data_IF_170474267955
#
_entry.id   IF_170474267955
#
_cell.length_a   1.000
_cell.length_b   1.000
_cell.length_c   1.000
_cell.angle_alpha   90.00
_cell.angle_beta   90.00
_cell.angle_gamma   90.00
#
_symmetry.space_group_name_H-M   'P 1'
#
loop_
_entity.id
_entity.type
_entity.pdbx_description
1 polymer ?
#
# COMPACT_ATOMS: atom_id res chain seq x y z
N UNK A 1 20.38 32.05 -44.42
CA UNK A 1 20.29 33.47 -43.67
C UNK A 1 18.70 33.62 -43.00
N UNK A 2 19.18 33.62 -41.89
CA UNK A 2 17.70 34.61 -40.64
C UNK A 2 16.85 34.22 -41.64
N UNK A 3 15.83 33.37 -40.62
CA UNK A 3 14.83 33.85 -38.71
C UNK A 3 14.05 32.60 -38.97
N UNK A 4 14.93 32.22 -37.43
CA UNK A 4 14.16 30.81 -36.58
C UNK A 4 14.70 31.33 -35.19
N UNK A 5 14.00 31.96 -35.08
CA UNK A 5 14.38 32.54 -33.55
C UNK A 5 12.66 33.61 -32.92
N UNK A 6 12.54 33.23 -31.69
CA UNK A 6 11.42 33.23 -30.93
C UNK A 6 9.98 32.82 -30.96
N UNK A 7 9.97 31.28 -29.99
CA UNK A 7 8.76 31.13 -29.51
C UNK A 7 9.30 30.15 -27.96
N UNK A 8 9.96 31.10 -27.57
CA UNK A 8 10.05 30.64 -26.05
C UNK A 8 9.31 30.80 -25.30
N UNK A 9 8.32 29.91 -24.88
CA UNK A 9 6.69 29.74 -24.53
C UNK A 9 7.32 30.23 -22.83
N UNK A 10 6.62 31.74 -22.52
CA UNK A 10 6.79 31.66 -21.08
C UNK A 10 6.03 30.79 -20.24
N UNK A 11 7.42 29.84 -19.96
CA UNK A 11 6.49 29.07 -18.63
C UNK A 11 6.59 29.58 -17.72
N UNK A 12 5.67 30.40 -17.06
CA UNK A 12 5.15 30.59 -15.83
C UNK A 12 5.90 30.40 -15.00
N UNK A 13 7.04 30.52 -14.21
CA UNK A 13 7.71 30.26 -13.29
C UNK A 13 6.52 29.90 -11.96
N UNK A 14 6.55 28.71 -11.89
CA UNK A 14 5.47 28.58 -10.66
C UNK A 14 6.42 28.56 -9.36
N UNK A 15 5.97 29.24 -8.35
CA UNK A 15 6.46 29.33 -7.08
C UNK A 15 7.05 28.13 -6.48
N UNK A 16 8.38 27.87 -6.43
CA UNK A 16 9.01 26.91 -5.47
C UNK A 16 7.94 26.51 -3.91
N UNK A 17 7.07 25.87 -3.65
CA UNK A 17 6.64 25.81 -2.24
C UNK A 17 7.99 24.91 -1.61
N UNK A 18 7.52 25.57 -0.68
CA UNK A 18 8.96 25.11 0.44
C UNK A 18 8.60 24.82 2.05
N UNK A 19 7.21 24.79 1.99
CA UNK A 19 6.47 24.68 3.25
C UNK A 19 5.17 23.43 3.38
N UNK A 20 5.11 22.54 4.30
CA UNK A 20 4.45 21.37 4.51
C UNK A 20 3.32 21.51 3.69
N UNK A 21 2.58 22.07 4.17
CA UNK A 21 0.67 22.34 4.36
C UNK A 21 0.73 22.71 3.00
N UNK A 22 0.68 23.59 1.75
CA UNK A 22 0.90 23.96 0.69
C UNK A 22 0.74 22.49 -0.51
N UNK A 23 2.29 22.18 -0.34
CA UNK A 23 3.04 21.19 -0.60
C UNK A 23 2.02 19.91 -0.29
N UNK A 24 1.71 19.15 0.60
CA UNK A 24 0.71 18.39 0.99
C UNK A 24 -0.83 18.94 0.45
N UNK A 25 -1.36 19.93 0.27
CA UNK A 25 -2.55 20.49 -0.28
C UNK A 25 -2.42 20.28 -1.81
N UNK A 26 -1.05 20.66 -2.59
CA UNK A 26 -1.06 20.05 -4.15
C UNK A 26 -1.02 18.55 -4.02
N UNK A 27 -0.02 17.95 -3.01
CA UNK A 27 0.07 16.31 -3.40
C UNK A 27 -1.61 15.73 -3.34
N UNK A 28 -2.41 15.76 -2.20
CA UNK A 28 -3.65 15.67 -1.47
C UNK A 28 -4.84 16.07 -3.29
N UNK A 29 -4.51 17.36 -3.47
CA UNK A 29 -5.70 18.08 -4.79
C UNK A 29 -5.28 16.99 -6.16
N UNK A 30 -3.97 17.00 -6.16
CA UNK A 30 -3.60 15.82 -7.45
C UNK A 30 -4.31 14.23 -7.22
N UNK A 31 -4.11 13.68 -6.30
CA UNK A 31 -4.74 12.51 -5.77
C UNK A 31 -6.53 12.47 -5.76
N UNK A 32 -7.15 13.38 -5.48
CA UNK A 32 -8.45 13.80 -5.78
C UNK A 32 -8.57 13.99 -6.89
N UNK A 33 -7.90 15.01 -7.74
CA UNK A 33 -8.18 15.25 -9.09
C UNK A 33 -8.20 14.43 -10.23
N UNK A 34 -6.90 14.09 -10.38
CA UNK A 34 -6.60 13.05 -11.41
C UNK A 34 -6.14 11.74 -10.82
N UNK A 35 -6.74 10.85 -9.87
CA UNK A 35 -6.57 9.95 -9.41
C UNK A 35 -5.30 8.98 -9.17
N UNK A 36 -4.16 10.15 -9.53
CA UNK A 36 -2.83 9.69 -8.91
C UNK A 36 -2.44 8.78 -7.60
N UNK A 37 -1.57 7.81 -7.95
CA UNK A 37 -1.23 7.18 -6.69
C UNK A 37 -0.57 8.06 -5.78
N UNK A 38 -0.85 7.99 -4.44
CA UNK A 38 -0.14 9.06 -3.67
C UNK A 38 1.26 8.87 -3.30
N UNK A 39 1.81 7.38 -2.92
CA UNK A 39 3.29 7.33 -3.57
C UNK A 39 4.46 7.55 -4.34
N UNK A 40 3.63 7.43 -5.38
CA UNK A 40 4.07 7.91 -6.83
C UNK A 40 4.71 9.66 -6.89
N UNK A 41 3.18 10.47 -6.06
CA UNK A 41 3.59 11.78 -6.12
C UNK A 41 4.48 12.62 -4.73
N UNK A 42 4.18 11.94 -3.87
CA UNK A 42 4.66 12.40 -2.38
C UNK A 42 5.85 12.55 -2.53
N UNK A 43 6.69 11.10 -2.80
CA UNK A 43 7.93 11.45 -3.14
C UNK A 43 8.50 12.57 -4.13
N UNK A 44 8.45 12.59 -4.78
CA UNK A 44 9.12 13.70 -5.88
C UNK A 44 8.68 15.23 -4.70
N UNK A 45 7.33 15.20 -4.55
CA UNK A 45 6.82 16.78 -3.54
C UNK A 45 8.25 16.59 -2.45
N UNK A 46 8.18 15.63 -1.62
CA UNK A 46 8.99 15.56 -0.60
C UNK A 46 10.65 16.04 -0.81
N UNK A 47 10.97 15.01 -1.87
CA UNK A 47 12.33 15.60 -2.37
C UNK A 47 12.60 17.24 -2.55
N UNK A 48 11.14 17.53 -2.79
CA UNK A 48 11.49 19.25 -3.16
C UNK A 48 11.48 20.54 -1.93
N UNK A 49 11.13 19.71 -1.20
CA UNK A 49 11.29 20.33 0.51
C UNK A 49 12.35 20.18 1.14
N UNK A 50 12.50 21.25 2.29
CA UNK A 50 13.43 21.40 3.33
C UNK A 50 12.99 20.31 4.36
N UNK A 51 14.33 19.57 4.68
CA UNK A 51 14.25 18.12 5.41
C UNK A 51 13.08 18.57 6.53
N UNK A 52 13.37 19.35 7.67
CA UNK A 52 12.19 19.98 8.36
C UNK A 52 10.67 19.84 8.46
N UNK A 53 10.51 20.07 6.54
CA UNK A 53 9.07 20.12 6.31
C UNK A 53 8.50 18.70 5.70
N UNK A 54 9.63 17.82 5.61
CA UNK A 54 8.70 16.78 5.39
C UNK A 54 8.27 15.91 5.64
N UNK A 55 8.66 15.90 7.06
CA UNK A 55 7.44 14.73 8.26
C UNK A 55 6.22 15.22 8.30
N UNK A 56 6.08 16.20 8.58
CA UNK A 56 4.83 17.07 8.51
C UNK A 56 3.67 17.19 7.31
N UNK A 57 4.61 17.31 5.69
CA UNK A 57 3.83 17.13 4.74
C UNK A 57 3.30 15.65 4.60
N UNK A 58 4.44 14.49 4.63
CA UNK A 58 3.89 13.56 4.53
C UNK A 58 2.99 12.83 5.74
N UNK A 59 2.82 13.45 7.25
CA UNK A 59 1.72 12.77 7.82
C UNK A 59 0.76 13.67 7.43
N UNK A 60 0.81 14.99 6.88
CA UNK A 60 -0.69 15.28 6.11
C UNK A 60 -1.46 14.72 5.03
N UNK A 61 -0.61 14.37 4.46
CA UNK A 61 -1.15 13.48 3.17
C UNK A 61 -1.72 12.35 3.11
N UNK A 62 -0.76 11.36 4.30
CA UNK A 62 -1.58 10.37 4.49
C UNK A 62 -2.45 10.69 5.32
N UNK A 63 -2.46 11.25 6.52
CA UNK A 63 -3.60 11.56 7.35
C UNK A 63 -4.95 12.14 6.58
N UNK A 64 -4.75 13.02 5.88
CA UNK A 64 -5.98 13.59 5.07
C UNK A 64 -6.97 12.92 4.09
N UNK A 65 -6.01 11.78 3.59
CA UNK A 65 -6.20 10.70 2.51
C UNK A 65 -7.27 9.42 3.16
N UNK A 66 -6.46 9.01 4.62
CA UNK A 66 -6.88 8.27 5.46
C UNK A 66 -8.07 8.67 5.53
N UNK A 67 -8.69 9.92 6.30
CA UNK A 67 -10.23 10.12 7.01
C UNK A 67 -10.77 11.16 5.80
N UNK A 68 -10.28 11.10 4.47
CA UNK A 68 -10.72 12.11 3.43
C UNK A 68 -12.24 12.14 3.23
N UNK A 69 -13.15 11.11 3.54
CA UNK A 69 -14.28 11.01 3.25
C UNK A 69 -15.00 11.52 4.56
N UNK A 70 -14.79 11.13 5.78
CA UNK A 70 -14.82 12.30 7.14
C UNK A 70 -14.67 13.46 6.70
N UNK A 71 -13.68 14.09 6.73
CA UNK A 71 -12.86 15.58 6.18
C UNK A 71 -13.75 15.96 5.51
N UNK A 72 -14.11 15.67 4.74
CA UNK A 72 -14.93 16.07 3.30
C UNK A 72 -16.11 16.59 3.93
N UNK A 73 -17.20 15.64 4.46
CA UNK A 73 -18.66 15.51 5.40
C UNK A 73 -18.37 16.59 6.33
N UNK A 74 -17.69 16.73 7.09
CA UNK A 74 -17.19 18.01 7.88
C UNK A 74 -17.16 19.35 6.86
N UNK A 75 -16.62 19.57 6.27
CA UNK A 75 -16.03 20.49 4.85
C UNK A 75 -17.07 21.01 4.24
N UNK A 76 -18.24 20.12 3.87
CA UNK A 76 -19.76 20.47 3.33
C UNK A 76 -20.36 20.66 4.58
N UNK A 77 -20.31 20.69 5.77
CA UNK A 77 -20.64 21.55 6.46
C UNK A 77 -20.50 22.89 6.81
N UNK A 78 -19.35 23.20 6.32
CA UNK A 78 -18.55 24.73 6.85
C UNK A 78 -18.55 25.88 5.18
N UNK A 79 -19.04 24.67 4.10
CA UNK A 79 -18.67 25.93 2.71
C UNK A 79 -20.58 26.00 2.16
N UNK A 80 -20.69 27.52 2.09
CA UNK A 80 -21.96 27.31 1.53
C UNK A 80 -22.25 26.93 0.43
N UNK A 81 -21.13 26.51 -0.77
CA UNK A 81 -21.47 25.97 -2.01
C UNK A 81 -19.88 25.07 -2.27
N UNK A 82 -19.85 24.29 -2.70
CA UNK A 82 -18.51 23.33 -2.85
C UNK A 82 -17.41 24.36 -3.71
N UNK A 83 -16.13 24.03 -3.33
CA UNK A 83 -14.99 24.66 -4.44
C UNK A 83 -15.37 24.02 -5.77
N UNK A 84 -14.51 24.67 -6.71
CA UNK A 84 -14.59 24.48 -7.81
C UNK A 84 -13.33 23.40 -8.40
N UNK A 85 -13.81 22.68 -9.32
CA UNK A 85 -12.59 21.28 -9.56
C UNK A 85 -11.16 21.84 -9.70
N UNK A 86 -10.91 23.15 -10.75
CA UNK A 86 -9.91 23.81 -10.37
C UNK A 86 -9.61 24.43 -9.21
N UNK A 87 -9.58 24.57 -8.09
CA UNK A 87 -9.40 24.69 -7.00
C UNK A 87 -9.56 23.32 -5.84
N UNK A 88 -8.81 22.25 -6.34
CA UNK A 88 -9.10 21.00 -5.60
C UNK A 88 -7.60 21.15 -4.71
N UNK A 89 -6.72 22.07 -4.68
CA UNK A 89 -5.80 22.20 -3.75
C UNK A 89 -5.89 22.81 -2.74
N UNK A 90 -7.34 24.37 -3.10
CA UNK A 90 -7.61 24.53 -1.62
C UNK A 90 -8.94 23.95 -0.94
N UNK A 91 -9.53 23.17 -1.51
CA UNK A 91 -10.14 21.93 -1.09
C UNK A 91 -9.42 21.00 0.02
N UNK A 92 -8.04 20.81 -0.59
CA UNK A 92 -7.18 19.73 -0.02
C UNK A 92 -6.67 20.98 1.26
N UNK A 93 -5.88 21.92 0.96
CA UNK A 93 -5.59 22.85 1.93
C UNK A 93 -6.84 23.30 3.22
N UNK A 94 -8.30 22.90 2.88
CA UNK A 94 -9.16 23.22 3.83
C UNK A 94 -9.10 21.61 4.79
N UNK A 95 -8.97 20.52 3.98
CA UNK A 95 -9.04 19.38 4.71
C UNK A 95 -7.68 19.23 5.87
N UNK A 96 -6.49 19.53 5.11
CA UNK A 96 -5.49 19.68 5.95
C UNK A 96 -5.79 20.69 7.01
N UNK A 97 -5.91 21.52 7.26
CA UNK A 97 -6.57 22.04 8.41
C UNK A 97 -7.54 21.74 9.56
N UNK A 98 -8.59 20.72 8.77
CA UNK A 98 -9.42 20.17 9.79
C UNK A 98 -8.95 18.64 9.93
N UNK A 99 -7.77 18.31 9.33
CA UNK A 99 -7.41 17.04 9.79
C UNK A 99 -6.33 17.40 11.46
N UNK A 100 -5.57 18.89 10.97
CA UNK A 100 -5.00 18.77 11.98
C UNK A 100 -5.39 19.37 13.81
N UNK A 101 -6.93 19.96 13.48
CA UNK A 101 -7.40 20.20 14.53
C UNK A 101 -7.77 19.37 15.16
N UNK A 102 -7.99 18.35 14.54
CA UNK A 102 -9.31 17.15 15.11
C UNK A 102 -8.16 16.20 15.48
N UNK A 103 -6.56 15.62 14.67
CA UNK A 103 -6.17 14.60 14.63
C UNK A 103 -5.01 14.39 15.17
N UNK A 104 -4.01 15.98 15.18
CA UNK A 104 -2.88 16.05 15.66
C UNK A 104 -3.03 16.95 16.79
N UNK A 105 -1.68 17.06 17.60
CA UNK A 105 -1.43 17.32 18.95
C UNK A 105 -0.28 18.59 18.41
N UNK A 106 -1.11 19.86 17.54
CA UNK A 106 0.01 20.79 17.12
C UNK A 106 -1.00 22.13 18.39
N UNK A 107 -0.26 23.09 18.70
CA UNK A 107 -1.51 24.30 18.71
C UNK A 107 -1.97 24.37 17.77
N UNK A 108 -3.92 24.52 18.45
CA UNK A 108 -4.55 25.50 17.23
C UNK A 108 -4.46 26.38 16.84
N UNK A 109 -4.07 27.74 16.96
CA UNK A 109 -3.31 29.04 16.16
C UNK A 109 -2.37 28.57 15.54
N UNK A 110 -1.51 27.98 15.40
CA UNK A 110 -0.07 27.70 14.67
C UNK A 110 -0.90 26.70 13.55
N UNK A 111 -1.73 25.95 13.82
CA UNK A 111 -2.42 24.49 12.56
C UNK A 111 -3.37 25.73 12.02
N UNK A 112 -3.70 26.88 12.49
CA UNK A 112 -4.93 27.57 12.04
C UNK A 112 -4.02 28.72 11.32
N UNK A 113 -3.01 29.92 11.22
CA UNK A 113 -2.52 30.34 10.81
C UNK A 113 -1.74 29.99 9.88
N UNK A 114 -1.29 29.23 9.94
CA UNK A 114 0.04 28.20 8.55
C UNK A 114 -0.72 27.85 7.17
N UNK A 115 -2.21 27.32 7.56
CA UNK A 115 -2.55 26.82 6.88
C UNK A 115 -3.34 27.69 6.06
N UNK A 116 -4.15 28.74 7.07
CA UNK A 116 -4.51 30.20 5.65
C UNK A 116 -3.34 30.89 5.18
N UNK A 117 -2.33 30.74 5.71
CA UNK A 117 -0.94 31.14 5.09
C UNK A 117 -1.20 30.49 3.64
N UNK A 118 -1.15 29.25 3.74
CA UNK A 118 -0.89 28.13 2.57
C UNK A 118 -1.61 28.48 1.17
N UNK A 119 -2.92 29.76 1.52
CA UNK A 119 -3.07 29.69 0.19
C UNK A 119 -2.69 31.02 -0.55
N UNK A 120 -1.54 31.89 -0.16
CA UNK A 120 -0.80 32.61 -0.88
C UNK A 120 0.31 31.80 -1.29
N UNK A 121 0.66 30.92 -0.80
CA UNK A 121 2.08 29.59 -1.06
C UNK A 121 1.27 29.23 -2.49
N UNK A 122 -0.39 28.69 -2.35
CA UNK A 122 -0.58 28.17 -3.74
C UNK A 122 -0.90 29.05 -4.81
N UNK A 123 -0.45 30.34 -4.93
CA UNK A 123 -0.95 31.57 -5.70
C UNK A 123 -2.98 31.58 -5.31
N UNK A 124 -3.01 31.67 -4.75
CA UNK A 124 -4.29 31.90 -4.34
C UNK A 124 -4.86 32.89 -2.78
N UNK A 125 -4.16 33.94 -2.92
CA UNK A 125 -4.51 34.90 -1.64
C UNK A 125 -6.03 35.45 -1.27
N UNK A 126 -6.68 35.28 -2.35
CA UNK A 126 -8.45 35.49 -2.16
C UNK A 126 -9.02 34.60 -1.16
N UNK A 127 -8.76 33.50 -0.76
CA UNK A 127 -9.62 32.59 -0.44
C UNK A 127 -8.79 32.15 0.85
N UNK A 128 -7.79 33.22 1.38
CA UNK A 128 -7.41 33.59 3.10
C UNK A 128 -9.17 33.83 3.85
N UNK A 129 -9.34 34.88 3.50
CA UNK A 129 -10.85 34.69 4.19
C UNK A 129 -11.58 33.60 4.83
N UNK A 130 -12.12 32.47 3.21
CA UNK A 130 -12.74 31.82 3.41
C UNK A 130 -11.89 30.34 4.11
N UNK A 131 -11.39 30.07 3.81
CA UNK A 131 -10.34 29.05 4.60
C UNK A 131 -10.73 29.44 6.30
N UNK A 132 -9.94 30.86 6.31
CA UNK A 132 -10.12 31.47 8.14
C UNK A 132 -11.54 31.14 8.42
N UNK A 133 -12.67 31.48 7.95
CA UNK A 133 -13.81 31.47 8.34
C UNK A 133 -14.62 30.25 8.58
N UNK A 134 -13.45 29.24 7.49
CA UNK A 134 -13.96 27.98 8.06
C UNK A 134 -13.28 26.80 8.67
N UNK A 135 -12.42 26.99 9.01
CA UNK A 135 -11.59 26.64 10.23
C UNK A 135 -11.86 27.14 11.30
N UNK A 136 -12.02 28.82 11.69
CA UNK A 136 -12.72 29.17 12.91
C UNK A 136 -13.92 28.94 13.62
N UNK A 137 -14.91 28.77 12.16
CA UNK A 137 -16.41 27.55 12.75
C UNK A 137 -16.28 26.78 13.15
N UNK A 138 -15.16 25.62 12.52
CA UNK A 138 -14.99 24.60 13.27
C UNK A 138 -14.97 24.34 14.53
N UNK A 139 -13.75 25.14 14.64
CA UNK A 139 -13.31 25.19 16.13
C UNK A 139 -14.15 25.62 17.87
N UNK A 140 -15.27 26.51 16.89
CA UNK A 140 -16.03 27.05 17.78
C UNK A 140 -17.28 26.35 17.73
N UNK A 141 -17.93 25.35 16.94
CA UNK A 141 -18.67 25.16 16.47
C UNK A 141 -18.65 23.05 16.73
N UNK A 142 -17.24 22.51 17.16
CA UNK A 142 -16.90 21.10 16.50
C UNK A 142 -18.23 19.93 16.77
N UNK A 143 -18.39 20.10 17.85
CA UNK A 143 -19.60 19.26 18.30
C UNK A 143 -20.77 18.96 17.32
N UNK A 144 -21.00 20.24 17.17
CA UNK A 144 -22.76 20.55 16.39
C UNK A 144 -21.88 19.69 14.86
N UNK A 145 -21.06 20.12 14.49
CA UNK A 145 -20.94 20.03 13.08
C UNK A 145 -20.54 18.39 13.07
N UNK A 146 -19.65 17.91 13.41
CA UNK A 146 -19.11 16.65 13.91
C UNK A 146 -20.90 15.80 13.75
N UNK A 147 -21.19 15.81 14.72
CA UNK A 147 -22.69 14.90 15.05
C UNK A 147 -23.37 15.27 13.52
N UNK A 148 -23.42 16.36 12.53
CA UNK A 148 -24.25 16.31 11.40
C UNK A 148 -23.41 15.93 10.53
N UNK A 149 -21.91 15.72 10.04
CA UNK A 149 -20.84 14.99 9.24
C UNK A 149 -21.16 13.56 9.86
N UNK A 150 -21.14 13.07 10.95
CA UNK A 150 -20.91 11.54 10.96
C UNK A 150 -22.28 10.91 10.91
N UNK A 151 -23.09 11.08 10.63
CA UNK A 151 -24.56 10.59 10.79
C UNK A 151 -24.75 9.19 9.84
N UNK A 152 -23.60 9.08 9.04
CA UNK A 152 -23.61 8.04 8.30
C UNK A 152 -22.25 7.19 8.50
N UNK A 153 -22.38 5.85 7.92
CA UNK A 153 -21.17 5.21 7.78
C UNK A 153 -19.98 5.57 6.57
N UNK A 154 -20.76 5.94 5.56
CA UNK A 154 -19.41 6.60 4.99
C UNK A 154 -18.26 7.32 5.62
N UNK A 155 -18.67 8.82 6.21
CA UNK A 155 -18.12 9.23 6.93
C UNK A 155 -17.73 9.05 8.86
N UNK A 156 -18.69 7.94 8.94
CA UNK A 156 -18.08 7.80 10.49
C UNK A 156 -17.07 6.82 10.10
N UNK A 157 -16.83 5.74 9.35
CA UNK A 157 -15.59 4.84 9.04
C UNK A 157 -15.19 5.31 7.87
N UNK A 158 -15.01 6.51 7.41
CA UNK A 158 -14.06 7.09 6.29
C UNK A 158 -13.62 6.00 5.31
N UNK A 159 -15.12 5.53 4.66
CA UNK A 159 -14.66 4.68 3.46
C UNK A 159 -15.83 4.98 2.25
N UNK A 160 -15.30 4.81 1.30
CA UNK A 160 -16.49 4.45 0.33
C UNK A 160 -17.73 3.70 0.20
N UNK A 161 -18.97 4.17 -0.12
CA UNK A 161 -20.04 3.33 0.23
C UNK A 161 -20.22 2.03 -1.01
N UNK A 162 -19.80 1.86 -1.77
CA UNK A 162 -19.51 0.68 -2.36
C UNK A 162 -18.67 -0.51 -1.59
N UNK A 163 -17.43 0.25 -1.06
CA UNK A 163 -16.39 -0.81 0.07
C UNK A 163 -16.92 -1.37 1.06
N UNK A 164 -17.98 -0.46 1.74
CA UNK A 164 -18.60 -0.30 2.84
C UNK A 164 -19.47 -2.21 2.74
N UNK A 165 -20.45 -1.55 1.14
CA UNK A 165 -21.23 -2.68 1.25
C UNK A 165 -20.79 -4.00 1.10
N UNK A 166 -19.80 -4.28 -0.26
CA UNK A 166 -19.26 -5.30 -0.22
C UNK A 166 -18.68 -5.91 1.06
N UNK A 167 -17.79 -5.58 2.01
CA UNK A 167 -17.20 -5.83 3.29
C UNK A 167 -18.26 -5.83 4.23
N UNK A 168 -19.65 -5.08 4.26
CA UNK A 168 -20.97 -5.76 5.12
C UNK A 168 -21.20 -7.31 4.77
N UNK A 169 -21.47 -7.50 3.19
CA UNK A 169 -21.20 -8.47 2.31
C UNK A 169 -20.85 -9.84 3.04
N UNK A 170 -19.36 -9.69 2.57
CA UNK A 170 -18.67 -10.49 2.73
C UNK A 170 -17.68 -10.88 4.50
N UNK A 171 -18.10 -9.97 5.11
CA UNK A 171 -17.87 -9.90 6.61
C UNK A 171 -18.60 -9.71 7.53
N UNK A 172 -20.60 -10.12 7.50
CA UNK A 172 -21.22 -9.20 8.54
C UNK A 172 -21.07 -9.21 9.81
N UNK A 173 -20.42 -10.38 10.45
CA UNK A 173 -19.81 -10.51 12.09
C UNK A 173 -18.73 -8.85 11.87
N UNK A 174 -17.74 -8.90 11.49
CA UNK A 174 -16.59 -8.65 11.57
C UNK A 174 -16.12 -7.35 11.09
N UNK A 175 -16.61 -6.77 9.92
CA UNK A 175 -17.09 -5.27 8.94
C UNK A 175 -16.72 -4.09 9.58
N UNK A 176 -17.24 -4.07 10.82
CA UNK A 176 -16.77 -2.67 11.39
C UNK A 176 -15.60 -2.75 12.18
N UNK A 177 -14.68 -4.19 12.54
CA UNK A 177 -13.27 -3.95 13.41
C UNK A 177 -12.31 -3.83 12.31
N UNK A 178 -13.00 -4.12 10.48
CA UNK A 178 -11.93 -4.38 9.49
C UNK A 178 -11.87 -2.72 9.32
N UNK A 179 -13.26 -2.16 9.08
CA UNK A 179 -12.91 -0.48 8.31
C UNK A 179 -12.34 0.20 9.48
N UNK A 180 -12.27 -0.39 10.92
CA UNK A 180 -11.46 0.97 11.85
C UNK A 180 -9.89 0.46 11.62
N UNK A 181 -9.55 -1.09 11.80
CA UNK A 181 -8.53 -1.28 11.51
C UNK A 181 -7.29 -0.89 10.00
N UNK A 182 -8.21 -0.71 8.55
CA UNK A 182 -7.98 0.03 8.01
C UNK A 182 -7.32 1.73 8.30
N UNK A 183 -7.94 2.21 9.46
CA UNK A 183 -8.04 3.68 9.66
C UNK A 183 -6.67 3.59 10.34
N UNK A 184 -5.87 2.69 11.38
CA UNK A 184 -5.09 2.34 12.31
C UNK A 184 -3.72 2.94 11.78
N UNK A 185 -2.70 3.78 11.98
CA UNK A 185 -1.50 3.71 11.91
C UNK A 185 -0.81 2.51 11.24
N UNK A 186 -0.60 2.18 10.03
CA UNK A 186 0.42 0.80 9.98
C UNK A 186 1.53 0.69 11.28
N UNK A 187 1.26 -0.18 11.63
CA UNK A 187 3.37 -0.97 11.97
C UNK A 187 4.20 -1.37 11.07
N UNK A 188 5.17 -1.06 11.78
CA UNK A 188 6.73 -1.52 10.77
C UNK A 188 7.09 -2.94 10.88
N UNK A 189 6.57 -3.49 10.87
CA UNK A 189 7.59 -4.73 10.49
C UNK A 189 8.92 -4.97 10.03
N UNK A 190 9.86 -5.35 10.09
CA UNK A 190 10.93 -5.87 9.54
C UNK A 190 11.50 -7.69 9.15
N UNK A 191 11.93 -7.78 8.69
CA UNK A 191 12.41 -9.13 7.97
C UNK A 191 14.04 -9.24 8.13
N UNK A 192 14.24 -9.74 9.11
CA UNK A 192 16.14 -9.78 9.34
C UNK A 192 16.67 -11.12 7.84
N UNK A 193 17.45 -10.57 7.38
CA UNK A 193 18.11 -11.43 6.44
C UNK A 193 19.01 -12.32 7.03
N UNK A 194 18.29 -13.77 7.62
CA UNK A 194 19.21 -14.61 8.13
C UNK A 194 20.14 -15.13 7.18
N UNK A 195 20.67 -14.52 6.27
CA UNK A 195 21.72 -15.32 5.29
C UNK A 195 22.76 -14.21 5.97
N UNK A 196 22.73 -12.55 6.74
CA UNK A 196 24.15 -12.03 7.30
C UNK A 196 23.74 -12.36 8.65
N UNK A 197 22.71 -12.36 9.41
CA UNK A 197 22.58 -12.38 10.71
C UNK A 197 21.59 -13.37 11.43
N UNK A 198 21.06 -13.61 12.56
CA UNK A 198 19.91 -14.26 12.86
C UNK A 198 18.85 -12.73 13.83
N UNK A 199 17.86 -13.23 13.75
CA UNK A 199 16.78 -12.45 14.58
C UNK A 199 17.01 -11.79 15.27
N UNK A 200 18.09 -12.91 16.68
CA UNK A 200 17.83 -12.20 17.80
C UNK A 200 19.31 -11.56 18.13
N UNK A 201 20.29 -11.33 16.74
CA UNK A 201 21.38 -10.66 16.98
C UNK A 201 20.67 -8.87 16.73
N UNK A 202 20.30 -9.68 15.69
CA UNK A 202 19.80 -8.16 14.65
C UNK A 202 18.95 -7.52 15.66
N UNK A 203 17.36 -7.89 16.85
CA UNK A 203 16.90 -7.00 17.79
C UNK A 203 17.99 -6.42 18.89
N UNK A 204 19.34 -7.76 19.05
CA UNK A 204 19.97 -6.71 20.09
C UNK A 204 20.74 -5.31 19.65
N UNK A 205 20.92 -5.45 18.37
CA UNK A 205 21.24 -4.08 17.38
C UNK A 205 20.32 -3.34 17.60
N UNK A 206 18.92 -3.59 17.05
CA UNK A 206 17.89 -2.27 17.21
C UNK A 206 17.96 -2.04 18.50
N UNK A 207 17.75 -2.97 19.96
CA UNK A 207 17.82 -2.13 21.32
C UNK A 207 19.05 -1.04 21.67
N UNK A 208 20.48 -1.45 21.15
CA UNK A 208 21.67 -0.59 21.27
C UNK A 208 21.59 0.67 20.48
N UNK A 209 20.49 1.15 19.21
CA UNK A 209 20.46 2.44 18.50
C UNK A 209 19.14 2.73 18.93
N UNK A 210 18.48 2.26 19.62
CA UNK A 210 17.39 2.77 20.74
C UNK A 210 16.66 2.50 19.61
N UNK A 211 15.93 1.46 19.04
CA UNK A 211 14.96 1.37 18.17
C UNK A 211 14.42 0.69 19.08
N UNK A 212 13.75 0.22 19.93
CA UNK A 212 12.86 -0.71 20.57
C UNK A 212 11.89 -1.72 19.48
N UNK A 213 12.52 -3.22 19.70
CA UNK A 213 11.19 -4.46 18.67
C UNK A 213 11.16 -5.23 19.33
N UNK A 214 9.99 -6.07 19.15
CA UNK A 214 9.80 -7.39 19.49
C UNK A 214 9.67 -8.44 18.48
N UNK A 215 9.95 -9.85 18.86
CA UNK A 215 9.89 -11.05 18.00
C UNK A 215 8.49 -11.03 17.82
N UNK A 216 8.29 -11.17 16.40
CA UNK A 216 6.79 -12.08 15.88
C UNK A 216 7.02 -13.76 15.98
N UNK A 217 6.01 -13.88 16.31
CA UNK A 217 5.92 -15.98 16.48
C UNK A 217 5.73 -16.47 14.94
N UNK A 218 5.30 -15.68 14.24
CA UNK A 218 4.58 -15.41 13.16
C UNK A 218 5.71 -16.14 11.66
N UNK A 219 6.73 -15.58 11.98
CA UNK A 219 7.80 -15.99 11.07
C UNK A 219 8.87 -15.47 11.83
N UNK A 220 9.92 -16.50 11.73
CA UNK A 220 11.59 -16.39 12.39
C UNK A 220 12.32 -15.52 12.06
N UNK A 221 12.00 -14.94 10.96
CA UNK A 221 12.78 -13.66 10.41
C UNK A 221 12.45 -12.14 11.10
N UNK A 222 10.77 -12.20 11.28
CA UNK A 222 10.07 -10.85 11.88
C UNK A 222 10.57 -10.17 12.83
N UNK A 223 10.75 -9.60 12.79
CA UNK A 223 10.50 -8.19 14.17
C UNK A 223 9.24 -7.35 14.31
N UNK A 224 8.59 -6.73 14.85
CA UNK A 224 8.18 -5.98 15.00
C UNK A 224 8.58 -4.55 15.58
N UNK A 225 8.74 -2.97 14.96
CA UNK A 225 9.19 -1.95 15.78
C UNK A 225 8.47 -1.44 17.06
N UNK A 226 8.28 -1.21 17.85
CA UNK A 226 7.79 -0.76 18.72
C UNK A 226 6.97 1.14 18.31
N UNK A 227 8.11 1.52 17.27
CA UNK A 227 7.54 3.06 16.90
C UNK A 227 8.26 2.85 15.63
N UNK A 228 7.27 3.28 14.58
CA UNK A 228 8.24 3.10 12.93
C UNK A 228 9.07 4.10 12.86
N UNK A 229 10.48 4.46 12.19
CA UNK A 229 11.25 4.86 11.58
C UNK A 229 11.32 5.03 10.46
N UNK A 230 12.17 6.15 9.87
CA UNK A 230 12.79 6.25 8.52
C UNK A 230 14.08 4.88 8.54
N UNK A 231 13.74 4.40 7.11
CA UNK A 231 14.72 2.74 7.03
C UNK A 231 16.40 3.57 7.10
N UNK A 232 16.70 4.40 7.05
CA UNK A 232 18.04 4.58 6.93
C UNK A 232 18.78 4.55 8.27
N UNK A 233 17.49 5.04 9.45
CA UNK A 233 17.92 4.58 11.02
C UNK A 233 18.46 3.12 11.72
N UNK A 234 17.33 2.00 10.15
CA UNK A 234 17.82 0.81 10.88
C UNK A 234 19.30 0.44 10.70
N UNK A 235 19.84 -0.09 11.52
CA UNK A 235 21.48 -0.69 11.82
C UNK A 235 21.70 -1.42 10.66
N UNK A 236 22.78 -1.46 9.36
CA UNK A 236 22.78 -1.74 8.14
C UNK A 236 21.73 -2.20 7.07
N UNK A 237 21.04 -1.04 6.97
CA UNK A 237 19.81 -1.14 5.91
C UNK A 237 20.33 -0.80 4.55
N UNK A 238 20.84 -0.03 4.07
CA UNK A 238 21.54 -0.27 3.16
C UNK A 238 22.58 -1.35 2.30
N UNK A 239 22.66 -2.03 3.68
CA UNK A 239 23.92 -3.62 3.09
C UNK A 239 23.18 -4.22 3.23
N UNK A 240 21.82 -4.12 3.17
CA UNK A 240 20.89 -5.60 3.21
C UNK A 240 20.68 -6.23 4.45
N UNK A 241 21.17 -6.14 5.63
CA UNK A 241 20.54 -6.99 6.87
C UNK A 241 19.28 -6.91 7.01
N UNK A 242 18.53 -5.73 6.38
CA UNK A 242 17.12 -5.78 6.75
C UNK A 242 16.31 -5.50 5.54
N UNK A 243 14.69 -5.83 5.27
CA UNK A 243 14.15 -5.29 4.88
C UNK A 243 12.81 -5.31 5.53
N UNK A 244 11.82 -4.28 4.92
CA UNK A 244 10.72 -3.68 5.53
C UNK A 244 9.51 -4.47 4.69
N UNK A 245 8.78 -5.26 5.64
CA UNK A 245 8.00 -6.53 5.01
C UNK A 245 7.06 -6.70 6.02
N UNK A 246 5.58 -6.45 5.73
CA UNK A 246 4.75 -7.01 6.98
C UNK A 246 5.04 -8.59 7.09
N UNK A 247 4.30 -9.02 8.44
CA UNK A 247 4.76 -10.27 8.79
C UNK A 247 3.61 -11.47 7.96
N UNK A 248 2.51 -10.70 7.71
CA UNK A 248 1.57 -11.41 6.80
C UNK A 248 1.94 -11.79 5.34
N UNK A 249 2.99 -11.07 4.98
CA UNK A 249 3.25 -10.99 3.41
C UNK A 249 4.72 -11.77 3.51
N UNK A 250 5.70 -11.98 4.48
CA UNK A 250 6.53 -13.02 4.60
C UNK A 250 6.32 -14.74 4.70
N UNK A 251 4.97 -14.80 5.43
CA UNK A 251 4.15 -16.01 5.07
C UNK A 251 4.05 -16.57 4.24
N UNK A 252 4.62 -16.08 2.76
CA UNK A 252 3.96 -16.42 1.34
C UNK A 252 5.77 -17.21 1.61
N UNK A 253 6.71 -17.05 1.23
CA UNK A 253 8.19 -17.98 1.40
C UNK A 253 7.90 -19.57 2.23
N UNK A 254 7.10 -19.69 3.55
CA UNK A 254 7.22 -20.60 3.79
C UNK A 254 5.92 -21.80 3.17
N UNK A 255 5.29 -20.96 2.77
CA UNK A 255 3.70 -21.64 2.24
C UNK A 255 4.58 -22.20 0.61
N UNK A 256 5.04 -21.27 0.36
CA UNK A 256 5.94 -21.88 -0.98
C UNK A 256 7.16 -23.14 -0.52
N UNK A 257 7.32 -23.56 0.24
CA UNK A 257 8.50 -24.91 0.65
C UNK A 257 9.00 -24.97 0.10
N UNK A 258 9.71 -23.80 -0.13
CA UNK A 258 11.11 -24.11 -0.89
C UNK A 258 12.46 -24.77 -0.68
N UNK A 259 12.80 -25.20 -1.69
CA UNK A 259 13.66 -26.26 -1.66
C UNK A 259 14.68 -25.84 -2.36
N UNK A 260 16.38 -26.33 -2.20
CA UNK A 260 17.65 -25.77 -2.74
C UNK A 260 17.27 -26.42 -4.63
N UNK A 261 17.85 -25.53 -4.93
CA UNK A 261 18.15 -26.13 -6.94
C UNK A 261 16.77 -25.67 -7.81
N UNK A 262 15.64 -25.22 -7.06
CA UNK A 262 14.67 -25.29 -7.50
C UNK A 262 14.39 -23.97 -8.57
N UNK A 263 13.67 -24.25 -9.87
CA UNK A 263 13.46 -23.12 -10.09
C UNK A 263 11.89 -22.89 -10.20
N UNK A 264 11.71 -21.35 -9.68
CA UNK A 264 10.81 -20.35 -8.94
C UNK A 264 10.60 -19.36 -10.37
N UNK A 265 9.02 -19.30 -10.46
CA UNK A 265 8.52 -18.10 -11.03
C UNK A 265 7.77 -17.32 -9.71
N UNK A 266 8.29 -15.65 -9.85
CA UNK A 266 7.13 -15.16 -9.03
C UNK A 266 7.11 -14.20 -10.19
N UNK A 267 5.17 -14.34 -10.15
CA UNK A 267 4.65 -13.85 -11.78
C UNK A 267 3.99 -12.50 -11.32
N UNK A 268 4.17 -11.47 -10.62
CA UNK A 268 3.72 -10.00 -10.12
C UNK A 268 4.77 -9.93 -9.41
N UNK A 269 6.34 -9.56 -9.05
CA UNK A 269 7.00 -9.82 -8.37
C UNK A 269 7.37 -7.88 -7.66
N UNK A 270 6.73 -6.89 -8.45
CA UNK A 270 7.33 -5.56 -8.20
C UNK A 270 6.59 -5.43 -6.72
N UNK A 271 7.25 -4.74 -5.27
CA UNK A 271 8.61 -4.10 -5.51
C UNK A 271 9.75 -5.45 -5.30
N UNK A 272 9.14 -6.52 -5.47
CA UNK A 272 10.64 -7.68 -5.36
C UNK A 272 10.67 -7.99 -3.74
N UNK A 273 9.88 -7.44 -2.54
CA UNK A 273 10.14 -8.18 -1.72
C UNK A 273 9.60 -9.61 -0.94
N UNK A 274 8.71 -10.32 -1.92
CA UNK A 274 8.63 -11.43 -2.15
C UNK A 274 10.02 -12.56 -3.12
N UNK A 275 10.25 -12.18 -3.91
CA UNK A 275 11.25 -12.34 -4.48
C UNK A 275 12.64 -12.38 -4.07
N UNK A 276 13.29 -11.35 -3.33
CA UNK A 276 14.16 -11.50 -2.18
C UNK A 276 13.97 -12.37 -1.32
N UNK A 277 12.61 -12.15 -0.50
CA UNK A 277 12.36 -13.57 0.43
C UNK A 277 12.83 -14.94 0.20
N UNK A 278 12.17 -15.42 -0.63
CA UNK A 278 12.41 -16.50 -1.47
C UNK A 278 13.95 -16.62 -1.74
N UNK A 279 14.61 -16.00 -2.26
CA UNK A 279 16.43 -15.74 -2.50
C UNK A 279 17.37 -16.28 -1.26
N UNK A 280 16.62 -15.08 0.09
CA UNK A 280 17.32 -15.02 1.08
C UNK A 280 16.74 -16.35 2.09
N UNK A 281 15.62 -17.17 1.93
CA UNK A 281 15.32 -18.48 2.16
C UNK A 281 16.26 -19.40 1.38
N UNK A 282 16.80 -19.53 0.24
CA UNK A 282 17.48 -20.47 -0.65
C UNK A 282 18.00 -20.09 -1.62
N UNK A 283 19.06 -19.42 -1.84
CA UNK A 283 20.11 -18.73 -2.56
C UNK A 283 20.25 -19.62 -3.68
N UNK A 284 20.63 -20.96 -3.77
CA UNK A 284 20.66 -22.16 -5.22
C UNK A 284 19.54 -21.81 -5.61
N UNK A 285 18.31 -21.45 -5.74
CA UNK A 285 17.12 -20.80 -6.58
C UNK A 285 17.74 -20.21 -8.03
N UNK A 286 16.46 -20.88 -8.95
CA UNK A 286 16.96 -20.45 -10.22
C UNK A 286 15.31 -19.03 -9.85
N UNK A 287 15.31 -18.05 -9.83
CA UNK A 287 14.25 -17.35 -9.75
C UNK A 287 14.17 -16.46 -10.76
N UNK A 288 12.88 -16.61 -11.47
CA UNK A 288 12.44 -15.62 -12.81
C UNK A 288 11.49 -14.89 -12.19
N UNK A 289 11.76 -13.91 -12.08
CA UNK A 289 11.06 -12.43 -11.26
C UNK A 289 9.84 -11.42 -12.77
N UNK A 290 8.87 -11.35 -12.37
CA UNK A 290 7.98 -10.31 -14.03
C UNK A 290 7.43 -9.73 -13.65
N UNK A 291 7.19 -8.29 -13.76
CA UNK A 291 6.66 -7.22 -13.43
C UNK A 291 6.00 -6.56 -15.40
N UNK A 292 4.74 -6.43 -15.20
CA UNK A 292 4.46 -5.63 -16.41
C UNK A 292 4.92 -4.45 -16.37
N UNK A 293 5.01 -3.37 -15.25
CA UNK A 293 5.71 -1.92 -15.47
C UNK A 293 7.59 -2.08 -15.55
N UNK A 294 7.69 -1.79 -16.28
CA UNK A 294 9.07 -1.71 -16.17
C UNK A 294 10.26 -0.55 -15.41
N UNK A 295 9.06 -0.04 -14.27
CA UNK A 295 9.57 1.43 -13.42
C UNK A 295 9.72 0.71 -12.05
N UNK A 296 8.40 -0.01 -11.90
CA UNK A 296 8.52 -1.30 -11.16
C UNK A 296 9.45 -2.21 -11.05
N UNK A 297 9.68 -2.85 -12.09
CA UNK A 297 11.23 -3.43 -12.10
C UNK A 297 12.56 -3.15 -11.92
N UNK A 298 12.31 -2.03 -11.75
CA UNK A 298 13.52 -1.62 -11.53
C UNK A 298 13.69 -1.17 -9.80
N UNK A 299 12.70 -1.08 -8.89
CA UNK A 299 12.38 -1.36 -7.78
C UNK A 299 13.20 -2.68 -7.25
N UNK A 300 12.76 -3.87 -8.48
CA UNK A 300 12.86 -5.04 -7.83
C UNK A 300 14.70 -5.70 -7.87
N UNK A 301 15.26 -4.25 -9.25
CA UNK A 301 17.03 -4.66 -9.21
C UNK A 301 17.35 -3.78 -8.15
N UNK A 302 16.53 -2.67 -8.13
CA UNK A 302 17.32 -1.65 -6.32
C UNK A 302 17.14 -2.84 -5.03
N UNK A 303 16.15 -3.55 -4.91
CA UNK A 303 16.29 -4.59 -3.63
C UNK A 303 17.07 -5.71 -3.58
N UNK A 304 17.21 -6.50 -4.82
CA UNK A 304 17.95 -7.50 -5.26
C UNK A 304 19.48 -7.13 -5.28
N UNK A 305 20.10 -5.62 -5.84
CA UNK A 305 21.58 -5.68 -5.61
C UNK A 305 21.74 -4.64 -4.07
N UNK A 306 20.56 -4.51 -3.44
CA UNK A 306 21.07 -3.74 -2.17
C UNK A 306 21.16 -5.02 -0.84
N UNK A 307 20.68 -6.00 -1.70
CA UNK A 307 20.60 -7.64 -0.93
C UNK A 307 21.41 -8.62 -0.82
N UNK A 308 22.36 -8.27 -1.95
CA UNK A 308 23.38 -9.25 -2.88
C UNK A 308 23.10 -10.57 -3.43
N UNK A 309 21.53 -10.30 -3.67
CA UNK A 309 20.94 -11.53 -4.42
C UNK A 309 20.93 -11.40 -5.88
N UNK A 310 20.64 -12.34 -6.34
CA UNK A 310 20.05 -12.53 -7.81
C UNK A 310 18.70 -13.16 -8.46
N UNK A 311 18.12 -12.57 -9.51
CA UNK A 311 17.20 -12.94 -9.67
C UNK A 311 17.13 -12.83 -10.98
N UNK A 312 16.26 -13.50 -12.31
CA UNK A 312 16.31 -13.20 -13.72
C UNK A 312 15.18 -12.20 -13.78
N UNK A 313 15.52 -10.71 -14.16
CA UNK A 313 13.84 -10.15 -14.36
C UNK A 313 13.84 -9.88 -15.91
N UNK A 314 12.18 -10.13 -15.66
CA UNK A 314 11.86 -9.79 -16.88
C UNK A 314 10.59 -9.06 -16.88
N UNK A 315 10.49 -7.76 -17.71
CA UNK A 315 9.46 -7.25 -18.32
C UNK A 315 8.54 -7.91 -19.46
N UNK A 316 7.32 -8.42 -19.01
CA UNK A 316 6.52 -8.67 -19.26
C UNK A 316 5.03 -8.93 -18.28
N UNK A 317 4.02 -9.15 -19.28
CA UNK A 317 2.52 -9.57 -18.43
C UNK A 317 3.03 -11.06 -18.58
N UNK A 318 2.76 -11.44 -17.61
CA UNK A 318 2.92 -12.79 -16.78
C UNK A 318 1.59 -14.15 -17.48
N UNK A 319 0.51 -12.85 -17.97
CA UNK A 319 -0.51 -14.08 -18.54
C UNK A 319 0.00 -14.29 -20.33
N UNK A 320 1.19 -13.25 -20.95
CA UNK A 320 1.20 -13.64 -21.91
C UNK A 320 2.59 -14.34 -22.53
N UNK A 321 2.37 -15.97 -21.79
CA UNK A 321 3.04 -17.16 -21.73
C UNK A 321 4.58 -16.73 -22.79
N UNK A 322 3.89 -16.67 -24.63
CA UNK A 322 5.40 -17.06 -25.24
C UNK A 322 6.08 -15.92 -25.43
N UNK A 323 5.22 -14.93 -24.72
CA UNK A 323 6.71 -13.22 -24.80
C UNK A 323 7.71 -13.70 -23.70
N UNK A 324 7.99 -14.56 -23.06
CA UNK A 324 8.47 -14.68 -21.79
C UNK A 324 9.21 -16.12 -21.35
N UNK A 325 8.50 -17.01 -21.66
CA UNK A 325 8.66 -18.69 -21.33
C UNK A 325 9.72 -18.89 -22.34
N UNK A 326 10.77 -19.89 -21.56
CA UNK A 326 11.79 -20.33 -22.23
C UNK A 326 11.95 -21.95 -22.49
N UNK A 327 10.17 -22.69 -22.38
CA UNK A 327 9.77 -23.89 -22.42
C UNK A 327 9.89 -24.53 -21.08
N UNK A 328 10.60 -24.54 -20.38
CA UNK A 328 11.28 -24.88 -19.31
C UNK A 328 10.27 -25.05 -18.13
N UNK A 329 9.66 -25.72 -17.70
CA UNK A 329 8.53 -26.06 -15.82
C UNK A 329 9.05 -25.81 -14.99
N UNK A 330 8.41 -24.89 -13.64
CA UNK A 330 8.48 -24.23 -12.32
C UNK A 330 8.59 -25.43 -11.22
N UNK A 331 9.29 -25.43 -10.57
CA UNK A 331 9.01 -26.22 -9.13
C UNK A 331 7.98 -25.66 -8.24
N UNK A 332 7.92 -24.50 -8.44
CA UNK A 332 6.97 -23.47 -7.44
C UNK A 332 6.57 -22.06 -8.38
N UNK A 333 5.16 -21.81 -8.27
CA UNK A 333 5.07 -20.36 -9.25
C UNK A 333 3.95 -20.07 -7.98
N UNK A 334 4.65 -18.60 -7.78
CA UNK A 334 4.42 -17.60 -6.91
C UNK A 334 2.75 -16.66 -7.65
N UNK A 335 2.41 -16.28 -7.79
CA UNK A 335 1.27 -15.63 -7.82
C UNK A 335 0.72 -14.50 -6.74
N UNK A 336 1.22 -13.54 -6.43
CA UNK A 336 1.29 -12.18 -6.10
C UNK A 336 -0.04 -11.60 -6.71
N UNK A 337 -1.26 -12.10 -6.47
CA UNK A 337 -2.15 -11.71 -7.85
C UNK A 337 -2.57 -10.12 -7.21
N UNK A 338 -2.85 -9.38 -8.57
CA UNK A 338 -2.95 -7.96 -8.94
C UNK A 338 -4.40 -7.91 -8.18
N UNK A 339 -4.69 -6.98 -7.69
CA UNK A 339 -6.11 -6.98 -6.28
C UNK A 339 -6.35 -5.75 -6.36
N UNK A 340 -7.52 -5.29 -5.45
CA UNK A 340 -7.75 -4.53 -5.45
C UNK A 340 -6.70 -3.62 -4.02
N UNK A 341 -6.39 -4.43 -2.89
CA UNK A 341 -5.30 -3.87 -2.00
C UNK A 341 -6.46 -3.51 -0.54
N UNK A 342 -7.59 -4.15 -0.65
CA UNK A 342 -8.45 -3.51 0.15
C UNK A 342 -8.02 -4.01 2.01
N UNK A 343 -6.98 -5.17 1.84
CA UNK A 343 -6.68 -5.87 2.91
C UNK A 343 -5.16 -4.76 3.42
N UNK A 344 -4.70 -3.76 2.57
CA UNK A 344 -3.44 -2.55 3.04
C UNK A 344 -3.90 -1.56 3.01
N UNK A 345 -5.47 -1.16 3.13
CA UNK A 345 -5.70 0.63 2.73
C UNK A 345 -5.27 1.33 3.75
N UNK A 346 -4.88 0.72 5.38
CA UNK A 346 -3.80 1.36 6.31
C UNK A 346 -2.71 1.94 5.61
N UNK A 347 -1.61 1.12 4.84
CA UNK A 347 -0.60 1.39 4.15
C UNK A 347 -0.69 2.39 2.87
N UNK A 348 -2.24 2.33 2.31
CA UNK A 348 -1.81 2.86 0.97
C UNK A 348 -3.34 3.28 0.98
N UNK A 349 -3.70 4.50 2.31
CA UNK A 349 -4.96 5.36 2.30
C UNK A 349 -5.91 5.35 0.73
N UNK A 350 -5.11 6.01 -0.50
CA UNK A 350 -5.07 5.66 -1.62
C UNK A 350 -6.31 5.24 -1.93
N UNK A 351 -6.02 4.36 -1.97
CA UNK A 351 -7.14 3.01 -2.57
C UNK A 351 -8.62 3.41 -2.27
N UNK A 352 -8.61 3.75 -1.17
CA UNK A 352 -10.31 4.27 -0.86
C UNK A 352 -10.53 4.97 -1.74
N UNK A 353 -10.10 6.10 -2.25
CA UNK A 353 -10.26 7.27 -3.59
C UNK A 353 -9.78 6.47 -4.96
N UNK A 354 -9.68 5.50 -5.13
CA UNK A 354 -8.53 5.57 -6.72
C UNK A 354 -9.50 4.09 -7.11
N UNK A 355 -9.70 3.39 -6.27
CA UNK A 355 -10.44 2.00 -6.20
C UNK A 355 -12.37 2.33 -6.52
N UNK A 356 -12.77 1.56 -7.34
CA UNK A 356 -13.98 1.53 -8.15
C UNK A 356 -14.71 0.29 -8.08
N UNK A 357 -16.38 0.01 -8.20
CA UNK A 357 -16.47 -1.59 -7.89
C UNK A 357 -16.00 -2.21 -9.76
N UNK A 358 -16.04 -0.99 -10.29
CA UNK A 358 -15.67 -1.97 -11.93
C UNK A 358 -14.06 -2.52 -11.98
N UNK A 359 -13.43 -1.86 -10.99
CA UNK A 359 -12.07 -2.31 -10.97
C UNK A 359 -12.52 -3.93 -10.39
N UNK A 360 -13.22 -4.51 -9.43
CA UNK A 360 -13.39 -5.34 -9.00
C UNK A 360 -13.46 -6.84 -9.62
N UNK A 361 -14.33 -6.46 -10.87
CA UNK A 361 -14.29 -7.61 -11.78
C UNK A 361 -13.50 -7.63 -12.82
N UNK A 362 -12.57 -6.66 -13.34
CA UNK A 362 -11.51 -6.82 -14.19
C UNK A 362 -10.07 -7.25 -13.46
N UNK A 363 -10.34 -7.20 -12.20
CA UNK A 363 -9.01 -8.01 -11.35
C UNK A 363 -9.45 -9.25 -11.34
N UNK A 364 -10.59 -9.16 -11.24
CA UNK A 364 -10.70 -10.81 -10.75
C UNK A 364 -10.86 -11.64 -12.24
N UNK A 365 -10.85 -10.87 -13.61
CA UNK A 365 -11.02 -11.86 -14.68
C UNK A 365 -9.44 -11.65 -15.08
N UNK A 366 -8.57 -11.30 -14.27
CA UNK A 366 -6.98 -11.10 -14.89
C UNK A 366 -6.31 -12.31 -13.79
N UNK A 367 -7.15 -12.28 -12.30
CA UNK A 367 -6.83 -13.48 -11.50
C UNK A 367 -7.07 -14.60 -12.17
N UNK A 368 -8.16 -14.96 -12.56
CA UNK A 368 -8.44 -15.76 -13.22
C UNK A 368 -7.42 -16.49 -14.25
N UNK A 369 -7.27 -15.78 -15.48
CA UNK A 369 -6.30 -15.53 -16.71
C UNK A 369 -4.73 -16.20 -16.11
N UNK A 370 -4.73 -15.41 -14.82
CA UNK A 370 -3.26 -15.75 -14.46
C UNK A 370 -3.37 -17.24 -13.90
N UNK A 371 -3.77 -17.89 -12.86
CA UNK A 371 -4.24 -18.64 -12.66
C UNK A 371 -4.59 -20.19 -13.87
N UNK A 372 -5.19 -19.83 -15.11
CA UNK A 372 -5.68 -21.00 -16.02
C UNK A 372 -4.20 -20.47 -17.17
N UNK A 373 -3.29 -19.88 -16.98
CA UNK A 373 -2.18 -19.47 -17.79
C UNK A 373 -0.64 -20.00 -17.50
N UNK A 374 -0.72 -19.65 -15.64
CA UNK A 374 0.49 -20.29 -14.69
C UNK A 374 0.64 -21.69 -14.69
N UNK A 375 -0.43 -22.40 -14.48
CA UNK A 375 -0.91 -23.66 -13.96
C UNK A 375 -0.33 -24.67 -14.69
N UNK A 376 -0.16 -24.83 -16.51
CA UNK A 376 0.42 -25.44 -17.02
C UNK A 376 1.90 -25.40 -16.90
N UNK A 377 2.63 -24.52 -16.82
CA UNK A 377 3.74 -24.31 -16.27
C UNK A 377 4.62 -24.98 -15.31
N UNK A 378 4.00 -25.26 -13.82
CA UNK A 378 4.14 -25.88 -12.98
C UNK A 378 4.73 -27.82 -13.46
N UNK A 379 5.47 -27.95 -12.39
CA UNK A 379 5.88 -29.40 -12.83
C UNK A 379 4.64 -30.21 -11.54
N UNK A 380 4.76 -31.76 -12.24
CA UNK A 380 3.80 -32.69 -11.35
C UNK A 380 4.93 -32.42 -9.94
N UNK A 381 3.56 -32.30 -9.05
CA UNK A 381 4.32 -32.22 -7.80
C UNK A 381 4.92 -30.97 -7.05
N UNK A 382 4.82 -29.92 -8.33
CA UNK A 382 5.34 -28.69 -8.16
C UNK A 382 3.90 -27.88 -7.37
N UNK A 383 4.37 -26.69 -6.70
CA UNK A 383 3.36 -25.84 -5.76
C UNK A 383 3.02 -24.61 -6.11
N UNK A 384 1.83 -24.55 -6.58
CA UNK A 384 1.28 -22.77 -7.16
C UNK A 384 0.93 -22.05 -5.46
N UNK A 385 1.23 -21.19 -5.30
CA UNK A 385 0.80 -20.25 -4.11
C UNK A 385 0.15 -19.07 -4.98
N UNK A 386 -1.30 -18.94 -4.63
CA UNK A 386 -2.20 -17.96 -4.77
C UNK A 386 -2.19 -17.36 -3.86
N UNK A 387 -1.71 -15.69 -3.82
CA UNK A 387 -1.86 -14.80 -2.82
C UNK A 387 -2.61 -13.18 -3.02
N UNK A 388 -3.17 -12.68 -2.33
CA UNK A 388 -3.35 -11.50 -2.68
C UNK A 388 -3.58 -10.48 -1.18
N UNK A 389 -3.74 -9.10 -1.48
CA UNK A 389 -3.66 -8.21 -0.16
C UNK A 389 -5.48 -8.22 -0.28
N UNK A 390 -5.89 -8.68 -0.92
CA UNK A 390 -7.35 -8.49 -0.65
C UNK A 390 -8.62 -8.78 0.34
N UNK A 391 -9.75 -8.35 0.69
CA UNK A 391 -9.93 -8.72 1.59
C UNK A 391 -11.94 -9.12 0.81
N UNK A 392 -11.77 -9.05 -0.27
CA UNK A 392 -13.04 -9.42 -1.34
C UNK A 392 -13.13 -10.63 -1.71
N UNK A 393 -14.08 -11.84 -1.28
CA UNK A 393 -13.96 -12.92 -1.22
C UNK A 393 -13.89 -13.57 -2.85
N UNK A 394 -14.43 -12.62 -3.62
CA UNK A 394 -14.35 -12.98 -5.12
C UNK A 394 -12.76 -12.61 -5.51
N UNK A 395 -12.19 -12.10 -4.76
CA UNK A 395 -10.77 -12.22 -5.57
C UNK A 395 -10.11 -13.75 -4.98
N UNK A 396 -10.38 -14.19 -3.87
CA UNK A 396 -9.93 -14.66 -2.57
C UNK A 396 -10.73 -16.32 -2.71
N UNK A 397 -11.07 -16.57 -1.99
CA UNK A 397 -11.44 -18.13 -2.08
C UNK A 397 -12.72 -18.38 -2.95
N UNK A 398 -13.46 -17.50 -3.63
CA UNK A 398 -14.36 -18.21 -4.96
C UNK A 398 -13.71 -17.95 -6.18
N UNK A 399 -11.85 -17.17 -6.29
CA UNK A 399 -11.74 -18.07 -7.30
C UNK A 399 -10.93 -19.22 -7.37
N UNK A 400 -10.22 -19.16 -5.76
CA UNK A 400 -9.81 -20.70 -5.58
C UNK A 400 -10.94 -22.17 -5.94
N UNK A 401 -11.99 -22.00 -5.26
CA UNK A 401 -13.07 -23.00 -5.89
C UNK A 401 -13.64 -23.07 -7.08
N UNK A 402 -13.48 -21.87 -8.14
CA UNK A 402 -13.81 -22.42 -9.21
C UNK A 402 -12.75 -23.07 -10.21
N UNK A 403 -11.51 -22.24 -9.57
CA UNK A 403 -10.07 -22.85 -10.46
C UNK A 403 -10.17 -24.57 -10.19
N UNK A 404 -10.11 -25.12 -8.74
CA UNK A 404 -10.36 -26.09 -7.85
C UNK A 404 -11.41 -27.10 -9.41
N UNK A 405 -12.89 -26.62 -9.48
CA UNK A 405 -13.81 -27.52 -9.88
C UNK A 405 -13.28 -27.50 -11.70
N UNK A 406 -12.73 -26.77 -12.10
CA UNK A 406 -12.63 -26.99 -13.00
C UNK A 406 -11.13 -27.77 -13.52
N UNK A 407 -10.38 -27.95 -12.48
CA UNK A 407 -8.71 -29.41 -12.49
C UNK A 407 -9.40 -29.56 -11.63
N UNK A 408 -9.21 -31.16 -12.26
CA UNK A 408 -9.43 -32.38 -11.18
C UNK A 408 -7.71 -32.64 -10.89
N UNK A 409 -6.68 -32.50 -11.39
CA UNK A 409 -5.19 -32.54 -11.09
C UNK A 409 -4.78 -31.65 -10.00
N UNK A 410 -5.55 -30.40 -9.30
CA UNK A 410 -4.87 -29.69 -8.60
C UNK A 410 -5.87 -30.19 -7.68
N UNK A 411 -4.82 -30.35 -6.32
CA UNK A 411 -5.19 -30.62 -4.99
C UNK A 411 -5.12 -28.76 -3.89
N UNK A 412 -5.72 -28.63 -3.08
CA UNK A 412 -5.29 -27.36 -1.95
C UNK A 412 -4.77 -28.12 -1.15
N UNK A 413 -3.32 -27.89 -0.82
CA UNK A 413 -2.24 -27.80 0.25
C UNK A 413 -2.73 -27.54 1.64
N UNK A 414 -3.45 -28.07 2.44
CA UNK A 414 -3.64 -27.94 4.39
C UNK A 414 -2.45 -27.34 4.88
N UNK A 415 -2.27 -26.01 4.99
CA UNK A 415 -1.17 -25.58 5.96
C UNK A 415 -1.08 -25.95 7.58
N UNK A 416 -0.14 -26.67 7.51
CA UNK A 416 0.34 -26.91 8.96
C UNK A 416 0.11 -25.91 10.24
N UNK A 417 1.14 -25.04 10.03
CA UNK A 417 1.21 -23.54 10.84
C UNK A 417 0.03 -22.68 9.66
N UNK A 418 -1.34 -22.90 10.19
CA UNK A 418 -2.36 -22.04 9.07
C UNK A 418 -1.56 -20.52 9.59
N UNK A 419 -1.37 -19.30 8.79
CA UNK A 419 -0.77 -18.29 9.11
C UNK A 419 -2.37 -17.07 9.17
N UNK A 420 -3.40 -17.67 8.85
CA UNK A 420 -4.58 -17.20 8.90
C UNK A 420 -5.89 -17.69 8.99
N UNK A 421 -7.13 -17.55 9.42
CA UNK A 421 -8.54 -18.26 9.57
C UNK A 421 -8.83 -19.01 8.13
N UNK A 422 -9.21 -20.35 8.02
CA UNK A 422 -9.17 -21.13 7.13
C UNK A 422 -10.85 -21.02 6.75
N UNK A 423 -10.60 -20.89 5.49
CA UNK A 423 -12.22 -20.45 4.36
C UNK A 423 -12.61 -21.61 3.77
N UNK A 424 -13.37 -21.68 3.02
CA UNK A 424 -13.79 -22.81 2.43
C UNK A 424 -12.83 -23.10 1.48
N UNK A 425 -12.06 -22.34 0.43
CA UNK A 425 -10.92 -22.66 0.12
C UNK A 425 -9.70 -21.69 0.45
N UNK A 426 -8.55 -21.65 0.62
CA UNK A 426 -7.52 -21.24 1.25
C UNK A 426 -7.66 -20.72 2.69
N UNK A 427 -6.79 -19.76 3.05
CA UNK A 427 -6.92 -18.65 4.55
C UNK A 427 -7.00 -17.24 4.55
N UNK A 428 -7.77 -16.93 4.87
CA UNK A 428 -7.85 -15.08 5.03
C UNK A 428 -7.47 -14.26 6.32
N UNK A 429 -6.83 -13.56 6.06
CA UNK A 429 -6.38 -13.22 7.42
C UNK A 429 -6.83 -11.66 7.18
N UNK A 430 -7.55 -11.29 8.41
CA UNK A 430 -7.81 -9.73 8.47
C UNK A 430 -7.36 -8.65 9.06
N UNK A 431 -7.64 -7.61 8.49
CA UNK A 431 -6.59 -6.23 8.88
C UNK A 431 -6.88 -5.84 10.56
N UNK A 432 -5.83 -5.94 11.39
CA UNK A 432 -5.71 -5.96 12.55
C UNK A 432 -5.58 -7.19 13.18
N UNK A 433 -5.66 -7.83 12.76
CA UNK A 433 -5.63 -9.60 13.62
C UNK A 433 -3.75 -9.77 13.60
N UNK A 434 -3.33 -9.64 14.94
CA UNK A 434 -1.97 -9.90 15.46
C UNK A 434 -1.84 -8.68 15.17
N UNK A 435 -1.97 -7.44 15.32
CA UNK A 435 -1.37 -6.14 14.35
C UNK A 435 -0.99 -5.93 12.63
N UNK A 436 -1.49 -7.14 11.75
CA UNK A 436 -1.06 -7.52 10.70
C UNK A 436 -2.08 -7.05 9.63
N UNK A 437 -1.39 -7.00 8.30
CA UNK A 437 -2.24 -6.83 7.26
C UNK A 437 -3.23 -7.79 6.67
N UNK A 438 -4.47 -7.13 5.73
CA UNK A 438 -5.27 -8.39 5.10
C UNK A 438 -4.35 -9.19 4.49
N UNK A 439 -4.54 -10.25 4.41
CA UNK A 439 -3.95 -10.97 3.43
C UNK A 439 -4.47 -11.85 2.91
N UNK A 440 -4.49 -12.88 1.75
CA UNK A 440 -4.91 -14.29 1.48
C UNK A 440 -3.97 -15.20 0.87
N UNK A 441 -4.06 -16.50 1.07
CA UNK A 441 -3.48 -17.51 0.78
C UNK A 441 -4.29 -18.71 0.26
N UNK A 442 -3.49 -18.91 -0.55
CA UNK A 442 -3.92 -20.29 -1.08
C UNK A 442 -2.60 -21.38 -1.66
N UNK A 443 -2.74 -22.91 -1.48
CA UNK A 443 -1.12 -23.46 -2.00
C UNK A 443 -1.96 -24.89 -2.80
N UNK A 444 -1.35 -24.59 -3.57
CA UNK A 444 -2.22 -25.81 -4.84
C UNK A 444 -0.61 -26.72 -5.53
N UNK A 445 -0.92 -28.34 -5.04
CA UNK A 445 -0.28 -29.04 -5.56
C UNK A 445 -0.77 -29.92 -7.20
N UNK A 446 -0.12 -29.19 -7.94
CA UNK A 446 0.10 -30.55 -9.00
C UNK A 446 0.23 -31.53 -9.02
N UNK A 447 -1.05 -32.43 -9.25
CA UNK A 447 -1.15 -33.88 -8.81
C UNK A 447 -0.94 -34.78 -10.48
#
# INVERSE_FOLDING_TARGET
MLTFCRQVSTLAKSKVIKTARPAAAKVIGDVLRHRRSLNGILRTALLSLPENERGLCQQLCYGVIRWHPQLQSIADQLLSKPLKNKDSDLQALLLCGLYQLRAMRLPEHAALSETVNGCAALGKPWAKGLINASLRNYQRNQSSIDNKALDNDVATYAHPDWLIKQIKQDWPETWQQILEANNVQPPMFLRVNQQQQSRQEYLTRLIQNNLPASNVDLSPEALLLDTPCDVYLLPDFLTGAVSVQDAAAQQVAAILQIKPQQRILDACAAPGGKTCHILETEPSNEVIALDIDPERLTQIKQNTDRLGLHATLKTADAGDIDSWWDGKKFDRILIDAPCTGSGVIRRHPDIKILRRPSDVDSLVKKQQQLLEKLWPLLNTNGLLVYTTCSLLKQENELQIMDFLTKHAEAEELLLTSAPATRRVAGYQRLPGENTLDGFYYACLRHC
#
